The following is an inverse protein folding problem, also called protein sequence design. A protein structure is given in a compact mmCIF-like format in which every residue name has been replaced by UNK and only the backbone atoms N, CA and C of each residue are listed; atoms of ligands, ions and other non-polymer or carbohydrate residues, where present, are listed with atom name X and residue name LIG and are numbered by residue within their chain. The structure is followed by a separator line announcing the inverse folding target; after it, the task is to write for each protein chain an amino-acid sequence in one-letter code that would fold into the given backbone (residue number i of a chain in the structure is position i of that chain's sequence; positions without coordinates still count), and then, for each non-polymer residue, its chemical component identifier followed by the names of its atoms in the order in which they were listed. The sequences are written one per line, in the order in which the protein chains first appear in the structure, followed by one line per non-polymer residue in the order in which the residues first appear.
data_IF_747910626539
#
_entry.id   IF_747910626539
#
_cell.length_a   1.000
_cell.length_b   1.000
_cell.length_c   1.000
_cell.angle_alpha   90.00
_cell.angle_beta   90.00
_cell.angle_gamma   90.00
#
_symmetry.space_group_name_H-M   'P 1'
#
loop_
_entity.id
_entity.type
_entity.pdbx_description
1 polymer ?
#
# COMPACT_ATOMS: atom_id res chain seq x y z
N UNK A 1 1.97 -23.89 19.53
CA UNK A 1 0.86 -23.03 20.26
C UNK A 1 -0.67 -22.63 20.08
N UNK A 2 -1.50 -22.91 20.26
CA UNK A 2 -2.18 -21.26 19.60
C UNK A 2 -2.39 -19.91 20.29
N UNK A 3 -1.92 -19.35 19.71
CA UNK A 3 -1.76 -17.86 20.37
C UNK A 3 -3.21 -17.37 20.49
N UNK A 4 -3.02 -17.13 22.17
CA UNK A 4 -4.23 -16.36 23.20
C UNK A 4 -3.99 -15.13 23.01
N UNK A 5 -5.35 -14.05 22.65
CA UNK A 5 -5.06 -12.76 22.46
C UNK A 5 -5.53 -12.65 23.80
N UNK A 6 -5.30 -13.71 24.89
CA UNK A 6 -5.05 -12.78 26.48
C UNK A 6 -3.66 -12.99 26.93
N UNK A 7 -3.17 -13.06 25.98
CA UNK A 7 -1.43 -12.30 25.72
C UNK A 7 -1.79 -10.41 26.23
N UNK A 8 -2.21 -10.36 27.94
CA UNK A 8 -2.56 -9.28 28.53
C UNK A 8 -2.07 -8.17 28.11
N UNK A 9 -3.05 -7.33 27.14
CA UNK A 9 -2.17 -5.92 27.08
C UNK A 9 -2.11 -5.14 28.56
N UNK A 10 -1.02 -5.06 28.64
CA UNK A 10 -0.23 -4.34 29.67
C UNK A 10 -1.15 -2.99 30.22
N UNK A 11 -1.70 -3.00 31.16
CA UNK A 11 -2.69 -2.14 31.89
C UNK A 11 -1.73 -0.45 31.63
N UNK A 12 -0.56 -0.63 31.31
CA UNK A 12 0.23 1.02 30.60
C UNK A 12 1.00 0.55 29.30
N UNK A 13 0.28 1.51 28.46
CA UNK A 13 0.56 1.34 26.64
C UNK A 13 0.66 2.85 26.33
N UNK A 14 1.36 3.14 25.27
CA UNK A 14 1.69 4.24 24.53
C UNK A 14 1.24 4.45 23.05
N UNK A 15 0.68 5.14 22.24
CA UNK A 15 0.67 5.32 21.40
C UNK A 15 1.37 6.89 20.31
N UNK A 16 2.36 6.34 19.66
CA UNK A 16 3.08 7.57 19.59
C UNK A 16 2.89 7.36 17.86
N UNK A 17 2.49 9.12 17.73
CA UNK A 17 2.21 9.74 16.17
C UNK A 17 0.49 8.99 16.22
N UNK A 18 -0.85 9.88 15.87
CA UNK A 18 -2.00 9.66 16.32
C UNK A 18 -2.74 9.21 15.03
N UNK A 19 -2.12 10.30 14.15
CA UNK A 19 -2.33 10.37 12.12
C UNK A 19 -3.76 9.62 12.06
N UNK A 20 -4.04 9.17 10.97
CA UNK A 20 -5.46 8.44 10.82
C UNK A 20 -5.49 6.94 10.92
N UNK A 21 -3.73 6.28 10.96
CA UNK A 21 -3.95 5.35 11.39
C UNK A 21 -3.98 4.54 12.25
N UNK A 22 -3.73 5.33 13.47
CA UNK A 22 -3.54 4.61 15.24
C UNK A 22 -4.52 5.04 15.59
N UNK A 23 -5.44 5.81 15.42
CA UNK A 23 -6.90 6.16 15.61
C UNK A 23 -7.67 4.68 15.87
N UNK A 24 -7.73 3.31 15.09
CA UNK A 24 -8.35 2.89 15.24
C UNK A 24 -7.69 1.36 16.34
N UNK A 25 -6.36 2.08 16.43
CA UNK A 25 -5.55 1.10 17.45
C UNK A 25 -6.10 1.92 19.03
N UNK A 26 -6.16 2.74 18.95
CA UNK A 26 -6.77 3.67 20.04
C UNK A 26 -7.78 3.19 20.88
N UNK A 27 -8.79 3.14 19.63
CA UNK A 27 -10.29 2.53 20.14
C UNK A 27 -10.42 1.36 19.98
N UNK A 28 -9.27 0.14 19.87
CA UNK A 28 -9.44 -1.18 20.10
C UNK A 28 -8.36 -1.41 21.17
N UNK A 29 -7.35 -0.82 21.82
CA UNK A 29 -6.90 -0.57 22.97
C UNK A 29 -7.95 -0.10 24.30
N UNK A 30 -8.99 0.84 23.75
CA UNK A 30 -9.39 1.43 25.25
C UNK A 30 -11.15 0.25 25.02
N UNK A 31 -11.50 -0.65 23.93
CA UNK A 31 -12.50 -1.36 23.99
C UNK A 31 -12.02 -2.90 24.98
N UNK A 32 -10.70 -2.57 25.00
CA UNK A 32 -10.43 -3.87 25.13
C UNK A 32 -9.65 -3.62 27.16
N UNK A 33 -10.65 -2.68 27.76
CA UNK A 33 -10.03 -2.03 29.15
C UNK A 33 -8.69 -1.10 29.16
N UNK A 34 -7.80 -0.92 28.34
CA UNK A 34 -6.64 -0.27 27.91
C UNK A 34 -6.72 1.43 27.86
N UNK A 35 -6.20 2.14 29.23
CA UNK A 35 -6.48 3.89 28.75
C UNK A 35 -4.99 4.26 27.78
N UNK A 36 -4.73 4.08 26.62
CA UNK A 36 -3.44 4.54 26.63
C UNK A 36 -3.25 5.80 26.86
N UNK A 37 -1.73 6.36 26.56
CA UNK A 37 -1.17 7.44 26.69
C UNK A 37 -0.66 7.87 24.87
N UNK A 38 -1.74 8.89 24.25
CA UNK A 38 -1.27 8.77 22.90
C UNK A 38 -0.50 9.98 22.97
N UNK A 39 0.85 10.29 22.02
CA UNK A 39 1.30 10.89 22.41
C UNK A 39 1.51 11.29 20.44
N UNK A 40 1.49 12.92 20.10
CA UNK A 40 1.82 13.35 19.16
C UNK A 40 2.87 14.50 19.08
N UNK A 41 3.49 15.02 17.88
CA UNK A 41 4.37 16.05 17.96
C UNK A 41 3.34 17.53 18.05
N UNK A 42 2.27 17.25 17.08
CA UNK A 42 1.32 18.37 16.48
C UNK A 42 0.84 18.63 18.04
N UNK A 43 0.81 20.26 18.19
CA UNK A 43 -0.16 21.18 19.19
C UNK A 43 -1.68 20.42 18.85
N UNK A 44 -2.17 20.40 19.86
CA UNK A 44 -3.73 19.58 20.48
C UNK A 44 -4.74 20.09 19.43
N UNK A 45 -4.36 21.22 19.03
CA UNK A 45 -5.68 22.36 17.94
C UNK A 45 -5.03 22.10 16.61
N UNK A 46 -4.08 21.53 16.23
CA UNK A 46 -3.60 20.77 14.86
C UNK A 46 -4.52 19.53 15.03
N UNK A 47 -5.03 19.01 15.72
CA UNK A 47 -5.24 16.97 16.05
C UNK A 47 -6.93 17.36 15.61
N UNK A 48 -7.16 18.73 15.90
CA UNK A 48 -9.10 18.95 16.42
C UNK A 48 -9.49 17.84 16.52
N UNK A 49 -10.76 16.94 15.91
CA UNK A 49 -11.59 16.53 15.88
C UNK A 49 -10.84 14.86 16.59
N UNK A 50 -9.60 14.77 16.40
CA UNK A 50 -8.99 13.46 16.70
C UNK A 50 -8.78 13.78 18.17
N UNK A 51 -8.53 14.42 18.62
CA UNK A 51 -7.90 14.68 19.78
C UNK A 51 -9.45 14.93 20.53
N UNK A 52 -10.51 15.19 20.26
CA UNK A 52 -11.70 15.19 21.04
C UNK A 52 -11.88 13.33 21.25
N UNK A 53 -12.12 13.09 20.01
CA UNK A 53 -12.12 11.59 20.11
C UNK A 53 -11.40 10.48 20.89
N UNK A 54 -9.67 11.11 21.25
CA UNK A 54 -9.06 10.48 22.19
C UNK A 54 -9.44 10.63 23.28
N UNK A 55 -10.01 12.19 23.71
CA UNK A 55 -10.63 12.07 25.08
C UNK A 55 -11.74 11.69 25.38
N UNK A 56 -12.58 11.30 24.04
CA UNK A 56 -13.78 10.73 24.67
C UNK A 56 -14.22 9.21 25.05
N UNK A 57 -12.64 8.84 23.96
CA UNK A 57 -12.40 7.14 24.74
C UNK A 57 -11.49 7.32 25.60
N UNK A 58 -11.60 8.14 26.88
CA UNK A 58 -11.15 8.31 27.78
C UNK A 58 -9.23 7.87 27.90
N UNK A 59 -8.35 8.16 26.76
CA UNK A 59 -7.07 7.80 26.70
C UNK A 59 -6.42 9.67 26.88
N UNK A 60 -5.22 9.30 27.66
CA UNK A 60 -4.46 10.38 27.57
C UNK A 60 -3.82 10.98 26.46
N UNK A 61 -3.46 12.40 26.53
CA UNK A 61 -2.84 12.99 25.04
C UNK A 61 -2.07 13.69 25.51
N UNK A 62 -0.84 13.47 25.23
CA UNK A 62 0.26 14.11 24.87
C UNK A 62 0.83 14.95 24.15
N UNK A 63 0.64 16.26 23.81
CA UNK A 63 0.80 17.14 22.60
C UNK A 63 1.96 18.25 22.53
N UNK A 64 2.92 18.35 21.40
CA UNK A 64 3.93 19.59 21.51
C UNK A 64 5.03 18.51 20.87
N UNK A 65 6.47 19.67 20.97
CA UNK A 65 7.61 18.73 21.03
C UNK A 65 7.99 18.00 21.22
N UNK A 66 7.73 18.20 22.97
CA UNK A 66 8.56 17.43 23.89
C UNK A 66 7.22 15.87 24.05
N UNK A 67 6.90 15.17 22.93
CA UNK A 67 5.76 14.06 23.32
C UNK A 67 6.78 13.19 23.40
N UNK A 68 7.68 12.91 22.85
CA UNK A 68 8.57 11.73 23.22
C UNK A 68 9.57 11.79 24.49
N UNK A 69 9.53 12.91 25.52
CA UNK A 69 10.33 12.70 26.97
C UNK A 69 9.18 11.57 27.55
N UNK A 70 10.38 11.20 28.58
CA UNK A 70 9.58 10.10 29.46
C UNK A 70 8.01 9.18 29.13
N UNK A 71 9.25 8.12 27.72
CA UNK A 71 8.37 7.09 27.19
C UNK A 71 8.46 6.17 28.57
N UNK A 72 7.69 5.59 29.54
CA UNK A 72 7.67 4.81 30.45
C UNK A 72 7.17 3.38 30.43
N UNK A 73 5.96 3.66 29.25
CA UNK A 73 4.55 2.93 29.17
C UNK A 73 5.55 1.46 28.62
N UNK A 74 4.98 -0.02 29.33
CA UNK A 74 5.20 -1.10 29.07
C UNK A 74 5.35 -1.87 27.58
N UNK A 75 4.39 -1.07 26.93
CA UNK A 75 4.34 -1.54 25.75
C UNK A 75 3.69 0.02 24.98
N UNK A 76 4.60 0.19 23.56
CA UNK A 76 5.03 1.43 22.78
C UNK A 76 4.50 1.19 21.74
N UNK A 77 3.34 1.78 21.40
CA UNK A 77 2.75 1.48 19.84
C UNK A 77 3.37 2.79 19.03
N UNK A 78 4.89 2.61 17.95
CA UNK A 78 4.83 3.43 17.39
C UNK A 78 4.54 3.76 15.74
N UNK A 79 3.77 5.10 15.43
CA UNK A 79 3.73 5.01 13.84
C UNK A 79 4.48 4.63 13.38
N UNK A 80 4.71 3.73 11.76
CA UNK A 80 5.17 3.25 10.64
C UNK A 80 6.67 3.74 10.19
N UNK A 81 5.96 5.55 9.99
CA UNK A 81 6.77 6.85 9.99
C UNK A 81 8.16 6.98 10.74
N UNK A 82 8.23 6.42 11.77
CA UNK A 82 8.98 6.80 12.99
C UNK A 82 10.41 5.70 12.75
N UNK A 83 11.49 6.30 12.63
CA UNK A 83 12.95 4.80 12.89
C UNK A 83 12.73 4.59 14.21
N UNK A 84 12.84 3.23 14.47
CA UNK A 84 12.65 2.65 15.77
C UNK A 84 13.88 2.52 16.55
N UNK A 85 14.92 3.41 15.79
CA UNK A 85 16.28 3.72 16.75
C UNK A 85 16.48 5.46 17.22
N UNK A 86 14.97 5.98 17.32
CA UNK A 86 15.62 7.44 17.92
C UNK A 86 15.84 7.06 19.77
N UNK A 87 16.52 7.93 20.09
CA UNK A 87 17.07 7.46 21.26
C UNK A 87 16.02 7.40 22.52
N UNK A 88 14.96 8.35 22.19
CA UNK A 88 13.55 7.70 22.96
C UNK A 88 13.34 6.84 23.11
N UNK A 89 13.11 5.90 21.94
CA UNK A 89 12.73 4.31 22.22
C UNK A 89 13.71 3.54 22.31
N UNK A 90 14.77 3.88 21.95
CA UNK A 90 15.95 2.74 22.44
C UNK A 90 16.27 3.14 23.90
N UNK A 91 16.13 4.23 24.91
CA UNK A 91 15.83 4.42 26.13
C UNK A 91 14.93 3.56 26.77
N UNK A 92 13.62 4.20 26.34
CA UNK A 92 12.56 3.12 26.87
C UNK A 92 12.85 1.57 26.36
N UNK A 93 12.84 1.21 25.78
CA UNK A 93 13.49 -0.26 25.58
C UNK A 93 14.47 -1.02 26.49
N UNK A 94 15.89 -0.23 26.49
CA UNK A 94 16.51 -0.32 27.87
C UNK A 94 15.87 -0.45 28.91
N UNK A 95 15.35 0.51 29.26
CA UNK A 95 14.13 0.29 30.55
C UNK A 95 12.76 -0.23 30.43
N UNK A 96 12.74 -1.67 30.23
CA UNK A 96 11.99 -2.21 29.57
C UNK A 96 10.60 -2.48 29.23
N UNK A 97 10.56 -1.38 28.40
CA UNK A 97 9.66 -1.03 27.55
C UNK A 97 9.82 -2.27 26.01
N UNK A 98 8.33 -2.49 25.85
CA UNK A 98 8.19 -3.26 24.68
C UNK A 98 7.92 -2.34 23.30
N UNK A 99 8.40 -1.68 22.63
CA UNK A 99 8.10 -0.89 21.26
C UNK A 99 8.26 -1.87 20.06
N UNK A 100 6.92 -1.46 19.51
CA UNK A 100 6.43 -2.15 18.56
C UNK A 100 5.77 -1.42 17.77
N UNK A 101 5.03 -1.69 16.76
CA UNK A 101 3.72 -1.00 16.04
C UNK A 101 2.69 -1.98 15.72
N UNK A 102 1.48 -1.11 14.96
CA UNK A 102 0.14 -1.86 14.81
C UNK A 102 0.40 -3.63 14.65
N UNK A 103 0.99 -3.15 13.27
CA UNK A 103 1.55 -4.29 12.19
C UNK A 103 2.25 -5.37 13.17
N UNK A 104 3.27 -4.77 13.77
CA UNK A 104 3.89 -6.25 14.17
C UNK A 104 2.94 -6.48 15.29
N UNK A 105 2.63 -6.53 15.94
CA UNK A 105 1.02 -6.77 17.24
C UNK A 105 -0.05 -7.56 16.96
N UNK A 106 -0.12 -7.10 15.37
CA UNK A 106 -1.05 -7.66 14.22
C UNK A 106 -0.33 -9.14 13.95
N UNK A 107 0.71 -9.16 13.72
CA UNK A 107 1.76 -10.67 13.00
C UNK A 107 1.85 -11.27 14.21
N UNK A 108 2.07 -10.65 15.28
CA UNK A 108 2.31 -11.66 16.25
C UNK A 108 1.37 -12.29 16.83
N UNK A 109 0.25 -11.27 16.96
CA UNK A 109 -1.34 -12.03 17.58
C UNK A 109 -2.54 -12.79 16.98
N UNK A 110 -2.08 -12.47 15.17
CA UNK A 110 -3.07 -13.20 14.12
C UNK A 110 -3.12 -14.56 14.85
N UNK A 111 -4.21 -14.89 15.07
CA UNK A 111 -4.50 -16.49 14.65
C UNK A 111 -4.67 -17.14 13.19
N UNK A 112 -5.18 -16.16 11.48
CA UNK A 112 -5.23 -16.22 10.71
C UNK A 112 -4.19 -16.63 10.19
N UNK A 113 -3.72 -17.79 8.99
CA UNK A 113 -2.95 -17.89 8.06
C UNK A 113 -2.36 -16.47 7.70
N UNK A 114 -1.45 -16.34 7.73
CA UNK A 114 -1.00 -14.53 6.93
C UNK A 114 0.16 -15.08 6.27
N UNK A 115 0.25 -13.96 5.04
CA UNK A 115 0.41 -13.75 3.96
C UNK A 115 1.11 -12.48 3.38
N UNK A 116 2.63 -12.40 4.12
CA UNK A 116 3.18 -11.01 3.99
C UNK A 116 3.60 -10.65 2.83
N UNK A 117 3.35 -9.51 2.12
CA UNK A 117 4.19 -9.10 0.53
C UNK A 117 4.62 -7.78 0.50
N UNK A 118 5.98 -7.68 0.74
CA UNK A 118 7.11 -6.50 0.47
C UNK A 118 7.88 -6.19 -1.02
N UNK A 119 8.79 -5.34 -0.98
CA UNK A 119 9.41 -4.96 -2.21
C UNK A 119 9.35 -3.44 -2.94
N UNK A 120 10.18 -2.82 -3.47
CA UNK A 120 9.49 -1.58 -4.41
C UNK A 120 8.87 -1.67 -4.58
N UNK A 121 8.76 -2.36 -5.50
CA UNK A 121 6.86 -2.34 -6.25
C UNK A 121 6.39 -3.30 -6.66
N UNK A 122 5.44 -3.47 -7.08
CA UNK A 122 4.06 -4.32 -7.46
C UNK A 122 3.53 -4.79 -5.88
N UNK A 123 3.98 -4.58 -4.14
CA UNK A 123 3.22 -4.81 -3.46
C UNK A 123 1.49 -4.70 -3.27
N UNK A 124 1.25 -3.80 -3.92
CA UNK A 124 -0.44 -3.35 -4.05
C UNK A 124 -1.16 -4.60 -4.80
N UNK A 125 -0.65 -4.58 -5.80
CA UNK A 125 -0.90 -5.83 -6.75
C UNK A 125 -1.47 -6.76 -6.66
N UNK A 126 0.42 -7.47 -5.93
CA UNK A 126 0.40 -8.65 -5.94
C UNK A 126 -0.41 -8.83 -4.59
N UNK A 127 -0.97 -8.19 -3.73
CA UNK A 127 -1.33 -8.09 -1.97
C UNK A 127 -2.97 -8.17 -2.59
N UNK A 128 -3.63 -7.32 -3.75
CA UNK A 128 -4.63 -7.54 -4.05
C UNK A 128 -5.05 -9.31 -4.98
N UNK A 129 -4.16 -9.26 -5.52
CA UNK A 129 -4.26 -10.24 -6.23
C UNK A 129 -4.43 -11.85 -5.37
N UNK A 130 -3.44 -11.70 -4.78
CA UNK A 130 -3.48 -12.56 -3.40
C UNK A 130 -5.05 -12.94 -2.91
N UNK A 131 -5.35 -11.83 -2.15
CA UNK A 131 -6.34 -11.34 -2.11
C UNK A 131 -7.86 -12.12 -2.52
N UNK A 132 -7.49 -11.61 -3.46
CA UNK A 132 -8.73 -12.26 -4.80
C UNK A 132 -8.93 -13.86 -5.36
N UNK A 133 -7.41 -14.16 -5.24
CA UNK A 133 -7.60 -16.20 -5.22
C UNK A 133 -8.02 -16.58 -4.30
N UNK A 134 -7.75 -15.99 -2.82
CA UNK A 134 -7.93 -16.51 -2.11
C UNK A 134 -9.99 -16.59 -1.63
N UNK A 135 -10.43 -15.39 -1.99
CA UNK A 135 -11.35 -15.01 -2.21
C UNK A 135 -12.40 -15.84 -3.29
N UNK A 136 -11.96 -16.02 -3.92
CA UNK A 136 -12.33 -16.78 -5.69
C UNK A 136 -12.53 -18.78 -4.70
N UNK A 137 -11.34 -19.03 -3.97
CA UNK A 137 -11.51 -20.28 -3.94
C UNK A 137 -12.49 -20.79 -2.56
N UNK A 138 -12.51 -19.42 -1.63
CA UNK A 138 -13.79 -19.30 -0.53
C UNK A 138 -15.15 -19.61 -1.28
N UNK A 139 -15.12 -18.73 -2.57
CA UNK A 139 -16.94 -19.01 -2.97
C UNK A 139 -16.71 -20.23 -3.70
N UNK A 140 -15.47 -20.94 -3.78
CA UNK A 140 -15.29 -22.30 -5.04
C UNK A 140 -15.78 -23.86 -3.53
N UNK A 141 -15.08 -23.56 -2.40
CA UNK A 141 -14.59 -24.66 -1.53
C UNK A 141 -14.99 -24.43 -0.22
N UNK A 142 -15.29 -23.14 0.54
CA UNK A 142 -16.10 -22.64 1.81
C UNK A 142 -15.01 -22.69 2.26
N UNK A 143 -13.67 -22.31 2.11
CA UNK A 143 -12.40 -22.13 3.02
C UNK A 143 -12.70 -21.03 4.13
N UNK A 144 -12.03 -20.64 4.82
CA UNK A 144 -12.34 -19.31 6.11
C UNK A 144 -12.34 -17.94 5.31
N UNK A 145 -12.17 -16.71 6.25
CA UNK A 145 -12.54 -15.71 5.76
C UNK A 145 -10.84 -14.94 5.06
N UNK A 146 -11.29 -13.96 4.33
CA UNK A 146 -9.78 -13.56 3.98
C UNK A 146 -9.66 -11.58 4.13
N UNK A 147 -8.88 -11.54 5.09
CA UNK A 147 -8.56 -10.04 4.77
C UNK A 147 -7.81 -9.76 4.60
N UNK A 148 -7.58 -8.10 3.98
CA UNK A 148 -6.48 -8.05 2.65
C UNK A 148 -6.46 -6.39 3.77
N UNK A 149 -5.32 -5.88 4.14
CA UNK A 149 -4.73 -5.18 4.83
C UNK A 149 -2.97 -4.72 5.13
N UNK A 150 -2.87 -4.23 6.11
CA UNK A 150 -1.22 -3.35 6.22
C UNK A 150 -1.07 -2.24 5.69
N UNK A 151 -0.11 -2.04 4.71
CA UNK A 151 0.11 -0.49 4.07
C UNK A 151 -0.84 -0.18 3.02
N UNK A 152 -2.13 -0.97 2.87
CA UNK A 152 -3.32 -0.50 1.93
C UNK A 152 -4.49 -1.14 2.84
N UNK A 153 -5.83 -1.08 2.20
CA UNK A 153 -7.09 -1.20 2.62
C UNK A 153 -7.33 -1.30 4.17
N UNK A 154 -8.29 -1.39 4.78
CA UNK A 154 -8.75 -1.42 5.98
C UNK A 154 -7.35 -1.54 7.17
N UNK A 155 -7.41 -1.39 8.24
CA UNK A 155 -7.18 -1.55 9.93
C UNK A 155 -7.05 -3.14 10.36
N UNK A 156 -6.22 -4.27 10.26
CA UNK A 156 -6.25 -4.92 10.28
C UNK A 156 -6.38 -5.86 11.82
N UNK A 157 -6.14 -4.72 13.03
CA UNK A 157 -5.84 -5.09 14.36
C UNK A 157 -7.54 -5.08 14.87
N UNK A 158 -8.38 -4.06 14.08
CA UNK A 158 -9.84 -4.08 14.97
C UNK A 158 -10.46 -5.73 14.53
N UNK A 159 -10.04 -6.78 13.73
CA UNK A 159 -11.09 -7.54 13.39
C UNK A 159 -10.04 -8.80 14.00
N UNK A 160 -9.22 -8.84 14.60
CA UNK A 160 -8.65 -10.18 14.93
C UNK A 160 -8.68 -11.11 16.17
N UNK A 161 -9.94 -10.42 16.76
CA UNK A 161 -11.45 -11.18 17.37
C UNK A 161 -12.22 -12.05 16.75
N UNK A 162 -12.50 -11.43 15.51
CA UNK A 162 -12.81 -12.24 14.60
C UNK A 162 -12.25 -13.13 13.77
N UNK A 163 -10.55 -12.89 14.04
CA UNK A 163 -10.26 -13.84 12.74
C UNK A 163 -9.92 -15.61 13.66
N UNK A 164 -9.60 -16.69 12.71
CA UNK A 164 -9.32 -18.11 13.31
C UNK A 164 -8.85 -19.31 12.67
N UNK A 165 -7.85 -19.65 12.84
CA UNK A 165 -7.04 -20.34 12.47
C UNK A 165 -7.04 -20.79 10.84
N UNK A 166 -8.49 -21.13 10.82
CA UNK A 166 -9.14 -21.29 8.91
C UNK A 166 -9.10 -20.19 8.19
N UNK A 167 -8.92 -19.03 8.80
CA UNK A 167 -8.93 -17.72 8.41
C UNK A 167 -7.64 -17.36 7.49
N UNK A 168 -7.45 -16.36 6.42
CA UNK A 168 -6.04 -15.58 6.00
C UNK A 168 -6.31 -13.95 6.26
N UNK A 169 -5.05 -14.07 6.06
CA UNK A 169 -4.78 -12.41 6.33
C UNK A 169 -3.92 -11.83 5.38
N UNK A 170 -3.63 -11.31 4.60
CA UNK A 170 -2.99 -10.87 2.83
C UNK A 170 -2.61 -9.44 3.77
N UNK A 171 -0.94 -9.24 3.55
CA UNK A 171 -0.82 -7.72 4.51
C UNK A 171 0.20 -7.60 3.55
N UNK A 172 0.42 -6.21 3.11
CA UNK A 172 0.88 -5.44 2.02
C UNK A 172 2.01 -5.20 3.86
N UNK A 173 3.09 -5.30 3.29
CA UNK A 173 4.15 -4.47 4.29
C UNK A 173 4.71 -3.94 4.46
N UNK A 174 5.48 -2.24 4.53
CA UNK A 174 6.41 -1.42 3.75
C UNK A 174 8.01 -1.58 4.32
N UNK A 175 9.26 -0.97 3.91
CA UNK A 175 10.57 -1.11 4.45
C UNK A 175 10.56 -0.66 5.78
N UNK A 176 9.58 0.34 5.94
CA UNK A 176 9.52 0.95 7.66
C UNK A 176 8.50 0.37 8.45
N UNK A 177 7.52 0.27 8.02
CA UNK A 177 6.46 -0.95 8.77
C UNK A 177 7.40 -2.45 9.21
N UNK A 178 8.51 -3.10 8.11
CA UNK A 178 9.09 -4.16 8.79
C UNK A 178 11.00 -3.42 9.32
N UNK A 179 10.89 -2.22 9.43
CA UNK A 179 12.54 -2.26 10.27
C UNK A 179 12.66 -2.38 11.84
N UNK A 180 13.05 -3.33 11.82
CA UNK A 180 13.08 -3.78 13.75
C UNK A 180 12.15 -4.37 13.74
N UNK A 181 11.09 -5.53 13.26
CA UNK A 181 9.80 -6.10 14.05
C UNK A 181 10.89 -7.38 13.95
N UNK A 182 10.34 -8.10 14.99
CA UNK A 182 10.43 -9.67 15.21
C UNK A 182 9.69 -10.33 15.19
N UNK A 183 8.49 -10.09 14.49
CA UNK A 183 7.50 -11.48 13.94
C UNK A 183 7.22 -11.33 12.65
N UNK A 184 7.78 -12.29 12.25
CA UNK A 184 7.18 -12.72 10.46
C UNK A 184 6.01 -13.31 9.95
N UNK A 185 5.47 -12.98 9.06
CA UNK A 185 3.99 -13.89 8.73
C UNK A 185 4.54 -15.36 8.40
N UNK A 186 3.16 -15.95 7.96
CA UNK A 186 3.45 -17.31 7.78
C UNK A 186 4.08 -17.73 6.77
N UNK A 187 3.79 -16.93 5.79
CA UNK A 187 4.19 -17.47 4.28
C UNK A 187 4.41 -15.49 3.72
N UNK A 188 5.85 -15.41 3.46
CA UNK A 188 6.30 -14.47 2.93
C UNK A 188 7.02 -14.46 0.89
N UNK A 189 6.73 -12.99 1.14
CA UNK A 189 7.12 -12.04 -0.77
C UNK A 189 7.58 -11.25 -0.79
N UNK A 190 9.12 -11.56 -1.41
CA UNK A 190 9.28 -9.83 -2.21
C UNK A 190 9.92 -10.43 -3.56
N UNK A 191 8.94 -9.19 -3.71
CA UNK A 191 8.46 -9.22 -5.26
C UNK A 191 9.46 -8.14 -6.11
N UNK A 192 10.61 -7.55 -5.41
CA UNK A 192 11.83 -7.11 -6.08
C UNK A 192 12.38 -6.23 -5.07
N UNK A 193 13.61 -5.41 -5.29
CA UNK A 193 14.77 -5.25 -4.33
C UNK A 193 15.22 -4.14 -5.90
N UNK A 194 14.90 -2.65 -5.58
CA UNK A 194 16.05 -1.11 -6.00
C UNK A 194 15.57 -0.37 -5.12
N UNK A 195 17.19 0.54 -5.17
CA UNK A 195 16.93 1.85 -4.36
C UNK A 195 15.49 2.65 -4.48
N UNK A 196 15.35 2.82 -3.41
CA UNK A 196 14.10 3.31 -3.14
C UNK A 196 14.06 3.93 -1.46
N UNK A 197 13.22 5.21 -0.57
CA UNK A 197 13.01 6.02 0.06
C UNK A 197 14.54 5.65 0.71
N UNK A 198 15.55 6.31 0.20
CA UNK A 198 16.95 6.45 0.85
C UNK A 198 16.87 7.63 1.47
N UNK A 199 15.96 8.97 1.35
CA UNK A 199 15.76 9.70 2.35
C UNK A 199 15.13 9.48 4.05
N UNK A 200 15.19 7.95 3.92
CA UNK A 200 14.31 7.58 5.10
C UNK A 200 15.66 6.47 5.61
N UNK A 201 15.93 5.93 4.85
CA UNK A 201 16.81 4.48 5.22
C UNK A 201 17.99 5.37 5.01
N UNK A 202 19.54 4.87 5.80
CA UNK A 202 20.88 5.35 5.76
C UNK A 202 21.33 5.12 4.26
N UNK A 203 21.02 3.88 3.79
CA UNK A 203 21.87 3.01 2.70
C UNK A 203 20.54 2.30 1.96
N UNK A 204 20.83 1.89 0.78
CA UNK A 204 20.18 0.45 0.02
C UNK A 204 20.21 -0.44 1.20
N UNK A 205 21.38 -1.02 1.93
CA UNK A 205 21.52 -2.24 2.51
C UNK A 205 20.96 -2.16 3.65
N UNK A 206 20.67 -0.62 4.39
CA UNK A 206 19.10 -0.51 5.68
C UNK A 206 17.84 -0.86 4.86
N UNK A 207 17.44 -0.76 3.73
CA UNK A 207 16.62 -0.65 2.81
C UNK A 207 15.95 -2.18 2.76
N UNK A 208 17.43 -2.90 2.24
CA UNK A 208 17.20 -4.28 2.18
C UNK A 208 16.97 -5.05 3.26
N UNK A 209 17.88 -4.74 4.24
CA UNK A 209 17.78 -5.87 5.52
C UNK A 209 16.89 -5.40 6.21
N UNK A 210 15.57 -4.10 6.28
CA UNK A 210 14.50 -3.60 6.69
C UNK A 210 13.46 -5.01 6.11
N UNK A 211 13.61 -5.25 4.77
CA UNK A 211 12.76 -6.36 4.62
C UNK A 211 12.82 -7.79 4.43
N UNK A 212 13.97 -7.62 4.65
CA UNK A 212 14.47 -8.88 4.99
C UNK A 212 13.78 -9.81 6.50
N UNK A 213 13.10 -8.78 6.93
CA UNK A 213 12.69 -9.02 8.37
C UNK A 213 11.35 -9.96 8.10
N UNK A 214 10.82 -9.83 7.00
CA UNK A 214 9.71 -10.53 6.28
C UNK A 214 9.77 -11.82 6.43
N UNK A 215 10.84 -12.58 6.59
CA UNK A 215 10.75 -13.88 6.50
C UNK A 215 11.93 -14.62 7.87
N UNK A 216 12.71 -13.78 8.26
CA UNK A 216 13.66 -14.02 9.29
C UNK A 216 13.31 -14.84 10.76
N UNK A 217 11.78 -14.54 11.46
CA UNK A 217 11.52 -15.19 12.45
C UNK A 217 10.37 -16.18 12.27
N UNK A 218 10.29 -16.73 12.82
CA UNK A 218 10.34 -18.81 13.64
C UNK A 218 8.90 -18.73 12.34
N UNK A 219 7.93 -17.57 12.36
CA UNK A 219 6.51 -18.25 11.56
C UNK A 219 6.83 -18.25 10.59
N UNK A 220 7.60 -17.77 10.07
CA UNK A 220 7.70 -18.12 8.47
C UNK A 220 8.14 -19.22 8.14
N UNK A 221 7.19 -19.97 7.37
CA UNK A 221 7.38 -21.64 6.59
C UNK A 221 7.51 -21.22 5.28
N UNK A 222 7.58 -20.58 4.11
CA UNK A 222 7.63 -20.13 2.64
C UNK A 222 7.95 -18.75 2.51
N UNK A 223 9.05 -18.90 1.66
CA UNK A 223 9.52 -17.36 1.25
C UNK A 223 9.29 -17.47 -0.76
N UNK A 224 8.51 -16.16 -1.23
CA UNK A 224 8.49 -16.46 -2.50
C UNK A 224 9.67 -15.15 -2.77
N UNK A 225 10.41 -15.20 -3.58
CA UNK A 225 11.55 -14.39 -4.42
C UNK A 225 11.47 -14.30 -5.79
N UNK A 226 11.66 -13.32 -6.23
CA UNK A 226 12.36 -12.95 -7.70
C UNK A 226 13.97 -13.25 -8.22
N UNK A 227 13.50 -14.72 -9.03
CA UNK A 227 14.86 -14.67 -9.77
C UNK A 227 15.05 -13.72 -11.18
N UNK A 228 14.59 -12.88 -11.08
CA UNK A 228 14.95 -12.20 -12.26
C UNK A 228 15.50 -10.77 -11.93
N UNK A 229 15.56 -11.17 -10.34
CA UNK A 229 16.08 -10.00 -9.77
C UNK A 229 17.42 -10.07 -8.92
N UNK A 230 18.73 -9.95 -9.39
CA UNK A 230 19.64 -9.71 -8.77
C UNK A 230 19.70 -10.17 -7.02
N UNK A 231 19.15 -8.80 -6.39
CA UNK A 231 19.13 -8.89 -4.99
C UNK A 231 17.87 -9.80 -4.56
N UNK A 232 17.07 -10.18 -5.03
CA UNK A 232 16.09 -10.82 -4.28
C UNK A 232 16.61 -12.55 -4.36
N UNK A 233 17.15 -12.46 -5.49
CA UNK A 233 17.76 -14.13 -5.84
C UNK A 233 18.93 -14.42 -4.95
N UNK A 234 19.75 -13.60 -4.39
CA UNK A 234 20.88 -13.74 -3.47
C UNK A 234 20.31 -14.01 -2.38
N UNK A 235 18.73 -13.27 -1.88
CA UNK A 235 17.96 -13.94 -0.40
C UNK A 235 18.06 -14.99 -0.73
N UNK A 236 17.90 -15.98 -1.13
CA UNK A 236 17.88 -17.84 -1.16
C UNK A 236 18.87 -18.36 -0.55
N UNK A 237 20.12 -17.90 -0.63
CA UNK A 237 21.42 -18.66 0.35
C UNK A 237 21.51 -18.04 1.90
N UNK A 238 20.51 -16.93 1.92
CA UNK A 238 19.98 -16.59 3.53
C UNK A 238 19.03 -16.83 4.04
N UNK A 239 18.22 -17.70 3.39
CA UNK A 239 16.56 -17.56 4.07
C UNK A 239 17.09 -18.83 4.85
N UNK A 240 16.24 -18.76 6.00
CA UNK A 240 15.68 -20.17 6.69
C UNK A 240 15.23 -20.80 6.18
N UNK A 241 14.31 -20.61 5.73
CA UNK A 241 12.77 -21.02 5.01
C UNK A 241 13.11 -21.91 3.70
N UNK A 242 12.26 -22.60 3.60
CA UNK A 242 11.78 -23.09 2.07
C UNK A 242 11.34 -21.89 1.23
N UNK A 243 12.79 -21.46 0.03
CA UNK A 243 12.41 -21.13 -0.89
C UNK A 243 11.46 -21.23 -2.63
N UNK A 244 10.77 -20.52 -2.50
CA UNK A 244 9.63 -20.72 -3.90
C UNK A 244 10.25 -19.17 -4.88
N UNK A 245 10.79 -20.10 -6.18
CA UNK A 245 10.99 -19.00 -6.93
C UNK A 245 10.22 -18.27 -7.99
N UNK A 246 10.22 -17.14 -8.78
CA UNK A 246 9.32 -16.78 -9.72
C UNK A 246 10.13 -15.98 -10.51
N UNK A 247 9.72 -16.46 -12.28
CA UNK A 247 10.54 -15.94 -13.03
C UNK A 247 9.50 -16.02 -14.13
N UNK A 248 9.32 -14.21 -14.84
CA UNK A 248 9.00 -13.72 -15.85
C UNK A 248 9.68 -14.29 -17.52
N UNK A 249 11.25 -14.38 -16.98
CA UNK A 249 12.09 -15.04 -18.10
C UNK A 249 12.50 -16.19 -18.65
N UNK A 250 11.76 -17.16 -17.67
CA UNK A 250 11.75 -19.02 -17.89
C UNK A 250 11.47 -19.25 -16.34
N UNK A 251 11.73 -21.24 -16.65
CA UNK A 251 12.18 -21.59 -15.35
C UNK A 251 13.50 -21.08 -15.09
N UNK A 252 13.55 -21.39 -13.46
CA UNK A 252 14.76 -20.76 -12.90
C UNK A 252 15.71 -22.25 -12.82
N UNK A 253 17.41 -22.21 -13.21
CA UNK A 253 17.90 -22.93 -13.00
C UNK A 253 18.00 -23.53 -11.23
N UNK A 254 17.99 -25.23 -11.36
CA UNK A 254 18.39 -25.30 -9.68
C UNK A 254 17.45 -24.91 -9.10
N UNK A 255 16.10 -24.22 -9.05
CA UNK A 255 14.81 -24.10 -8.36
C UNK A 255 13.88 -25.24 -8.47
N UNK A 256 14.28 -26.20 -7.21
CA UNK A 256 13.23 -27.19 -6.90
C UNK A 256 11.51 -26.92 -6.92
N UNK A 257 11.38 -25.50 -6.11
CA UNK A 257 10.04 -24.92 -6.57
C UNK A 257 10.19 -23.78 -7.02
N UNK A 258 9.48 -23.63 -8.04
CA UNK A 258 9.10 -22.40 -8.60
C UNK A 258 7.97 -22.22 -9.37
N UNK A 259 7.46 -20.89 -9.99
CA UNK A 259 5.86 -20.44 -10.91
C UNK A 259 7.16 -19.46 -11.94
N UNK A 260 6.63 -19.45 -13.25
CA UNK A 260 7.59 -19.43 -14.32
C UNK A 260 6.69 -19.41 -15.19
N UNK A 261 7.07 -18.09 -16.54
CA UNK A 261 5.99 -18.25 -17.75
C UNK A 261 7.31 -18.80 -18.62
N UNK A 262 6.90 -20.19 -19.51
CA UNK A 262 7.30 -20.21 -20.94
C UNK A 262 5.96 -20.55 -21.76
N UNK A 263 6.60 -20.46 -22.90
CA UNK A 263 5.72 -20.23 -24.45
C UNK A 263 4.50 -19.88 -24.10
N UNK A 264 4.17 -18.19 -24.20
CA UNK A 264 2.90 -17.75 -23.54
C UNK A 264 1.74 -18.43 -22.06
N UNK A 265 2.46 -19.33 -21.66
CA UNK A 265 1.44 -20.23 -20.61
C UNK A 265 2.66 -19.64 -19.17
N UNK A 266 1.65 -19.78 -17.86
CA UNK A 266 2.41 -19.79 -16.53
C UNK A 266 2.03 -21.54 -16.33
N UNK A 267 3.31 -21.72 -15.58
CA UNK A 267 3.74 -22.99 -15.23
C UNK A 267 3.84 -23.21 -13.90
N UNK A 268 4.04 -23.82 -12.49
CA UNK A 268 4.00 -23.97 -11.55
C UNK A 268 4.54 -25.53 -11.31
N UNK A 269 6.02 -25.43 -10.71
CA UNK A 269 6.67 -26.75 -10.14
C UNK A 269 6.72 -26.54 -8.69
N UNK A 270 5.63 -27.14 -7.92
CA UNK A 270 5.77 -27.06 -6.41
C UNK A 270 6.72 -28.70 -5.79
N UNK A 271 7.53 -28.90 -6.39
CA UNK A 271 8.47 -30.31 -5.90
C UNK A 271 7.68 -31.45 -6.60
N UNK A 272 7.02 -31.27 -7.70
CA UNK A 272 5.78 -32.47 -8.20
C UNK A 272 6.06 -32.74 -9.30
N UNK A 273 6.86 -32.30 -10.16
CA UNK A 273 6.78 -31.96 -11.79
C UNK A 273 5.82 -30.79 -12.56
N UNK A 274 6.65 -30.24 -13.31
CA UNK A 274 5.58 -28.94 -13.95
C UNK A 274 4.47 -28.96 -14.55
N UNK A 275 3.54 -28.23 -13.78
CA UNK A 275 1.91 -28.10 -14.25
C UNK A 275 1.69 -26.66 -14.93
N UNK A 276 0.80 -26.65 -16.00
CA UNK A 276 0.17 -25.58 -16.93
C UNK A 276 -1.00 -25.01 -15.54
N UNK A 277 -0.45 -23.67 -15.42
CA UNK A 277 -1.67 -22.95 -15.01
C UNK A 277 -2.22 -22.00 -15.70
N UNK A 278 -2.27 -21.36 -16.26
CA UNK A 278 -2.46 -19.92 -16.72
C UNK A 278 -1.78 -19.51 -18.03
N UNK A 279 -2.64 -19.41 -19.25
CA UNK A 279 -2.63 -18.85 -20.59
C UNK A 279 -2.28 -17.51 -20.36
N UNK A 280 -1.03 -16.48 -20.43
CA UNK A 280 -0.81 -15.28 -20.54
C UNK A 280 -1.98 -14.40 -20.82
N UNK A 281 -2.61 -14.94 -22.19
CA UNK A 281 -3.14 -13.68 -23.02
C UNK A 281 -4.53 -13.95 -22.13
N UNK A 282 -4.89 -14.71 -21.00
CA UNK A 282 -6.08 -14.56 -19.96
C UNK A 282 -5.80 -13.30 -18.97
N UNK A 283 -4.57 -12.84 -18.73
CA UNK A 283 -4.44 -11.58 -17.90
C UNK A 283 -4.90 -10.85 -18.79
N UNK A 284 -5.93 -10.24 -18.35
CA UNK A 284 -6.30 -8.56 -18.50
C UNK A 284 -5.43 -7.61 -18.66
N UNK A 285 -4.51 -7.56 -17.51
CA UNK A 285 -3.75 -6.37 -16.91
C UNK A 285 -2.27 -6.54 -17.70
N UNK A 286 -1.96 -5.36 -18.70
CA UNK A 286 -0.94 -6.01 -19.55
C UNK A 286 0.54 -5.46 -18.75
N UNK A 287 1.17 -6.13 -19.79
CA UNK A 287 2.95 -5.35 -18.75
C UNK A 287 3.81 -6.91 -18.29
N UNK A 288 4.81 -6.54 -18.36
CA UNK A 288 5.81 -8.07 -17.58
C UNK A 288 5.65 -7.57 -16.17
N UNK A 289 5.65 -6.35 -15.82
CA UNK A 289 5.17 -6.27 -14.38
C UNK A 289 4.31 -6.66 -13.47
N UNK A 290 2.86 -6.88 -14.79
CA UNK A 290 1.88 -7.43 -14.14
C UNK A 290 2.13 -9.04 -14.16
N UNK A 291 2.28 -9.82 -15.27
CA UNK A 291 3.00 -10.95 -15.43
C UNK A 291 3.81 -11.79 -13.96
N UNK A 292 5.02 -10.72 -13.75
CA UNK A 292 5.58 -10.83 -12.22
C UNK A 292 4.88 -11.08 -11.31
N UNK A 293 3.36 -10.00 -11.29
CA UNK A 293 2.53 -9.88 -9.87
C UNK A 293 2.08 -11.26 -9.70
N UNK A 294 1.16 -11.58 -11.09
CA UNK A 294 0.87 -13.02 -10.62
C UNK A 294 1.41 -14.21 -10.61
N UNK A 295 2.77 -14.62 -11.14
CA UNK A 295 4.01 -15.14 -10.97
C UNK A 295 3.64 -15.07 -9.02
N UNK A 296 4.45 -14.12 -8.77
CA UNK A 296 4.68 -13.90 -6.88
C UNK A 296 2.93 -14.35 -6.33
N UNK A 297 1.81 -13.98 -6.48
CA UNK A 297 0.47 -14.38 -5.93
C UNK A 297 0.42 -15.90 -5.71
N UNK A 298 0.55 -16.68 -7.28
CA UNK A 298 0.32 -18.04 -7.31
C UNK A 298 1.49 -18.47 -6.64
N UNK A 299 2.82 -18.28 -6.64
CA UNK A 299 3.54 -19.01 -5.94
C UNK A 299 2.76 -18.92 -4.21
N UNK A 300 2.69 -17.63 -4.01
CA UNK A 300 2.47 -17.58 -2.39
C UNK A 300 1.44 -17.90 -1.86
N UNK A 301 0.68 -18.10 -2.88
CA UNK A 301 -0.88 -19.00 -2.81
C UNK A 301 -0.70 -20.69 -2.93
N UNK A 302 0.78 -21.42 -3.19
CA UNK A 302 0.90 -22.47 -3.38
C UNK A 302 0.13 -23.33 -2.02
N UNK A 303 -0.82 -24.47 -2.95
CA UNK A 303 -1.59 -25.29 -1.91
C UNK A 303 -2.57 -24.77 -1.16
N UNK A 304 -2.85 -23.69 -1.48
CA UNK A 304 -4.26 -22.77 -0.88
C UNK A 304 -5.43 -22.58 -2.19
N UNK A 305 -4.91 -22.33 -3.09
CA UNK A 305 -5.65 -21.88 -4.27
C UNK A 305 -5.73 -22.78 -5.47
N UNK A 306 -6.88 -23.22 -6.63
CA UNK A 306 -6.93 -23.55 -7.40
C UNK A 306 -6.83 -23.10 -8.41
N UNK A 307 -5.97 -23.77 -9.46
CA UNK A 307 -6.05 -23.22 -10.89
C UNK A 307 -7.27 -22.42 -11.65
N UNK A 308 -8.16 -23.05 -11.11
CA UNK A 308 -10.15 -22.95 -11.59
C UNK A 308 -9.84 -21.07 -11.15
N UNK A 309 -9.65 -20.81 -10.00
CA UNK A 309 -9.81 -20.02 -8.75
C UNK A 309 -8.09 -18.78 -9.39
N UNK A 310 -7.35 -19.29 -9.68
CA UNK A 310 -6.27 -18.01 -10.51
C UNK A 310 -7.12 -18.01 -11.86
N UNK A 311 -7.84 -18.48 -12.57
CA UNK A 311 -7.78 -18.29 -14.30
C UNK A 311 -9.30 -17.57 -13.88
N UNK A 312 -10.27 -18.16 -13.29
CA UNK A 312 -10.72 -17.32 -12.70
C UNK A 312 -11.44 -15.18 -12.42
N UNK A 313 -10.19 -14.92 -11.53
CA UNK A 313 -9.51 -13.71 -11.36
C UNK A 313 -8.96 -13.20 -12.01
N UNK A 314 -7.78 -14.01 -13.12
CA UNK A 314 -7.28 -13.34 -14.10
C UNK A 314 -8.30 -13.07 -15.42
N UNK A 315 -9.23 -13.49 -15.65
CA UNK A 315 -10.06 -13.24 -16.50
C UNK A 315 -10.91 -11.67 -16.32
N UNK A 316 -10.95 -11.30 -15.25
CA UNK A 316 -11.83 -10.46 -14.63
C UNK A 316 -10.71 -9.14 -14.42
N UNK A 317 -9.69 -9.36 -13.44
CA UNK A 317 -9.16 -8.08 -12.55
C UNK A 317 -8.86 -7.46 -13.55
N UNK A 318 -9.35 -5.97 -13.75
CA UNK A 318 -8.71 -5.17 -14.51
C UNK A 318 -7.57 -3.92 -13.74
N UNK A 319 -7.14 -4.73 -12.52
CA UNK A 319 -6.25 -3.80 -11.63
C UNK A 319 -6.87 -3.20 -10.20
N UNK A 320 -5.76 -2.10 -9.61
CA UNK A 320 -6.30 -1.64 -8.08
C UNK A 320 -7.50 -0.49 -8.47
N UNK A 321 -8.70 -0.86 -7.63
CA UNK A 321 -9.35 0.15 -7.99
C UNK A 321 -8.26 1.94 -7.60
N UNK A 322 -8.63 3.30 -7.99
CA UNK A 322 -7.74 4.23 -7.69
C UNK A 322 -6.74 4.84 -7.68
N UNK A 323 -6.06 3.56 -8.36
CA UNK A 323 -4.39 3.60 -8.43
C UNK A 323 -4.07 3.36 -10.42
N UNK A 324 -3.77 4.49 -10.86
CA UNK A 324 -3.67 4.29 -12.33
C UNK A 324 -5.11 3.54 -13.08
N UNK A 325 -6.00 3.40 -12.46
CA UNK A 325 -7.09 2.68 -13.32
C UNK A 325 -7.91 2.92 -14.31
N UNK A 326 -7.36 2.04 -15.35
CA UNK A 326 -8.55 2.52 -16.29
C UNK A 326 -9.85 2.43 -16.19
N UNK A 327 -10.69 3.93 -16.35
CA UNK A 327 -11.79 3.65 -16.32
C UNK A 327 -12.51 3.24 -17.94
N UNK A 328 -12.49 4.37 -18.94
CA UNK A 328 -13.04 4.06 -20.33
C UNK A 328 -12.45 4.79 -21.28
N UNK A 329 -12.40 4.69 -22.39
CA UNK A 329 -11.95 5.37 -23.38
C UNK A 329 -13.47 6.03 -24.45
N UNK A 330 -13.49 7.22 -23.86
CA UNK A 330 -14.75 8.21 -24.69
C UNK A 330 -14.30 8.86 -25.40
N UNK A 331 -14.89 9.17 -26.53
CA UNK A 331 -14.26 10.48 -27.44
C UNK A 331 -13.06 10.25 -28.28
N UNK A 332 -12.35 9.31 -28.16
CA UNK A 332 -11.18 9.07 -28.62
C UNK A 332 -10.57 9.35 -27.13
N UNK A 333 -10.33 9.85 -26.10
CA UNK A 333 -9.54 10.05 -24.85
C UNK A 333 -10.08 9.02 -24.05
N UNK A 334 -8.79 8.63 -23.12
CA UNK A 334 -8.72 7.86 -22.36
C UNK A 334 -8.50 8.37 -21.28
N UNK A 335 -9.57 7.71 -19.91
CA UNK A 335 -9.77 8.43 -18.43
C UNK A 335 -9.06 7.33 -17.70
N UNK A 336 -7.97 7.84 -16.87
CA UNK A 336 -7.35 6.98 -15.50
C UNK A 336 -8.02 7.33 -13.96
N UNK A 337 -8.02 6.73 -13.16
CA UNK A 337 -8.10 7.33 -12.09
C UNK A 337 -7.24 6.87 -11.11
N UNK A 338 -6.61 7.46 -10.13
CA UNK A 338 -5.17 7.61 -9.22
C UNK A 338 -5.53 8.36 -7.98
N UNK A 339 -6.88 9.05 -7.88
CA UNK A 339 -7.55 9.45 -6.66
C UNK A 339 -6.69 9.23 -5.39
N UNK A 340 -6.16 7.97 -5.11
CA UNK A 340 -4.95 7.70 -4.04
C UNK A 340 -3.49 8.49 -4.00
N UNK A 341 -3.32 8.88 -4.55
CA UNK A 341 -2.13 9.95 -5.43
C UNK A 341 -2.31 11.40 -4.35
N UNK A 342 -2.62 11.23 -2.90
CA UNK A 342 -2.84 11.93 -2.09
C UNK A 342 -1.34 12.88 -1.76
N UNK A 343 -0.37 12.97 -2.23
CA UNK A 343 0.61 14.25 -2.17
C UNK A 343 1.38 13.97 -3.36
N UNK A 344 2.32 15.37 -3.61
CA UNK A 344 2.86 15.42 -4.96
C UNK A 344 3.82 14.66 -4.99
N UNK A 345 4.67 13.97 -4.44
CA UNK A 345 5.17 12.67 -4.68
C UNK A 345 4.55 11.23 -5.82
N UNK A 346 3.87 10.80 -4.95
CA UNK A 346 3.19 10.00 -5.55
C UNK A 346 2.23 10.74 -7.15
N UNK A 347 1.61 11.68 -6.96
CA UNK A 347 1.14 12.37 -8.15
C UNK A 347 2.64 12.58 -9.45
N UNK A 348 3.72 12.93 -9.09
CA UNK A 348 5.31 12.62 -9.88
C UNK A 348 5.22 11.46 -9.80
N UNK A 349 5.33 10.41 -9.35
CA UNK A 349 5.41 8.70 -9.61
C UNK A 349 4.29 8.17 -10.86
N UNK A 350 3.09 8.74 -10.70
CA UNK A 350 2.05 8.40 -11.53
C UNK A 350 2.14 8.92 -12.44
N UNK A 351 2.58 10.38 -12.98
CA UNK A 351 3.08 11.24 -14.06
C UNK A 351 4.54 10.24 -14.88
N UNK A 352 5.27 10.26 -13.90
CA UNK A 352 6.59 9.59 -14.54
C UNK A 352 6.04 8.18 -15.22
N UNK A 353 5.48 7.50 -14.30
CA UNK A 353 4.79 6.11 -15.46
C UNK A 353 4.31 6.21 -16.46
N UNK A 354 3.12 7.14 -16.53
CA UNK A 354 2.49 7.78 -18.16
C UNK A 354 3.96 8.00 -19.19
N UNK A 355 4.85 8.96 -18.72
CA UNK A 355 5.70 9.45 -19.65
C UNK A 355 6.91 8.41 -20.09
N UNK A 356 7.09 7.25 -19.06
CA UNK A 356 7.56 6.28 -19.84
C UNK A 356 6.94 5.49 -20.83
N UNK A 357 6.12 5.52 -21.17
CA UNK A 357 4.61 4.87 -22.24
C UNK A 357 4.36 6.01 -23.20
N UNK A 358 5.09 6.96 -23.41
CA UNK A 358 5.20 8.51 -24.31
C UNK A 358 3.81 9.28 -24.23
N UNK A 359 3.23 9.15 -22.95
CA UNK A 359 2.03 9.64 -22.56
C UNK A 359 2.14 10.76 -21.71
N UNK A 360 1.56 11.96 -22.21
CA UNK A 360 1.45 13.17 -21.13
C UNK A 360 -0.20 13.64 -21.06
N UNK A 361 -0.42 13.22 -19.75
CA UNK A 361 -1.60 13.49 -19.47
C UNK A 361 -2.54 14.73 -19.22
N UNK A 362 -3.38 15.33 -19.58
CA UNK A 362 -4.31 16.18 -19.07
C UNK A 362 -4.89 16.05 -17.54
N UNK A 363 -3.99 16.31 -16.84
CA UNK A 363 -4.18 16.30 -15.44
C UNK A 363 -5.38 17.31 -14.61
N UNK A 364 -6.22 15.92 -13.43
CA UNK A 364 -7.08 16.77 -12.25
C UNK A 364 -6.16 16.96 -11.06
N UNK A 365 -5.73 17.98 -10.62
CA UNK A 365 -5.36 17.87 -8.82
C UNK A 365 -5.60 19.37 -8.55
N UNK A 366 -5.48 19.17 -6.69
CA UNK A 366 -5.88 20.06 -5.53
C UNK A 366 -6.86 18.97 -4.99
N UNK A 367 -6.90 19.75 -3.85
CA UNK A 367 -8.30 19.58 -3.08
C UNK A 367 -7.55 19.44 -1.28
N UNK A 368 -7.93 18.97 -0.30
CA UNK A 368 -7.38 19.56 1.03
C UNK A 368 -6.18 19.70 1.46
N UNK A 369 -5.64 21.28 1.82
CA UNK A 369 -4.63 21.74 2.24
C UNK A 369 -3.82 20.86 3.22
N UNK A 370 -3.19 20.22 3.19
CA UNK A 370 -1.86 19.69 4.57
C UNK A 370 -0.81 20.57 4.61
N UNK A 371 -0.69 21.76 3.83
CA UNK A 371 0.28 22.75 4.06
C UNK A 371 1.73 22.54 3.82
N UNK A 372 1.65 21.75 2.17
CA UNK A 372 2.75 21.35 2.03
C UNK A 372 3.43 22.31 0.72
N UNK A 373 4.40 22.23 0.81
CA UNK A 373 5.13 22.94 -0.74
C UNK A 373 4.51 21.79 -1.74
N UNK A 374 4.04 22.93 -2.77
CA UNK A 374 3.87 22.55 -3.97
C UNK A 374 4.68 22.29 -5.38
N UNK A 375 6.10 23.63 -4.92
CA UNK A 375 7.26 23.63 -5.94
C UNK A 375 7.26 22.23 -6.57
N UNK A 376 7.81 20.89 -6.12
CA UNK A 376 7.86 20.16 -6.76
C UNK A 376 7.04 19.31 -7.55
N UNK A 377 5.65 19.61 -7.07
CA UNK A 377 4.36 19.19 -8.22
C UNK A 377 3.94 20.39 -8.99
N UNK A 378 4.96 21.34 -9.23
CA UNK A 378 4.51 22.39 -10.26
C UNK A 378 5.72 21.53 -11.23
N UNK A 379 6.54 21.30 -10.73
CA UNK A 379 7.84 20.81 -11.66
C UNK A 379 7.76 19.52 -12.22
N UNK A 380 6.86 18.30 -11.85
CA UNK A 380 6.54 17.52 -11.68
C UNK A 380 5.42 17.71 -13.20
N UNK A 381 4.53 18.63 -12.98
CA UNK A 381 3.36 18.74 -14.10
C UNK A 381 4.03 19.49 -15.22
N UNK A 382 4.42 20.15 -15.22
CA UNK A 382 5.39 20.86 -16.41
C UNK A 382 5.98 20.04 -17.30
N UNK A 383 7.26 18.83 -16.67
CA UNK A 383 7.59 17.91 -17.10
C UNK A 383 6.65 17.08 -17.69
N UNK A 384 6.26 16.22 -17.09
CA UNK A 384 5.25 15.39 -17.61
C UNK A 384 3.67 15.27 -18.33
N UNK A 385 3.24 16.58 -17.77
CA UNK A 385 1.89 16.35 -17.99
C UNK A 385 1.59 17.66 -19.33
N UNK A 386 0.65 17.46 -19.77
CA UNK A 386 0.39 17.99 -20.91
C UNK A 386 -0.42 19.54 -20.80
N UNK A 387 -1.05 20.11 -19.47
CA UNK A 387 -1.74 20.83 -18.90
C UNK A 387 -2.78 20.19 -17.51
N UNK A 388 -3.03 21.32 -16.73
CA UNK A 388 -3.07 20.84 -15.24
C UNK A 388 -5.11 21.53 -14.91
N UNK A 389 -5.74 21.00 -14.76
CA UNK A 389 -7.72 21.72 -14.58
C UNK A 389 -6.85 21.18 -12.30
N UNK A 390 -6.89 22.61 -12.08
CA UNK A 390 -6.81 22.69 -10.37
C UNK A 390 -7.91 22.48 -9.66
N UNK A 391 -8.50 21.55 -8.70
CA UNK A 391 -9.52 21.96 -8.07
C UNK A 391 -9.51 21.95 -6.44
N UNK A 392 -10.58 22.11 -5.55
CA UNK A 392 -10.36 22.15 -3.83
C UNK A 392 -9.75 23.15 -3.58
N UNK A 393 -9.14 23.18 -2.15
CA UNK A 393 -8.65 24.27 -1.37
C UNK A 393 -7.36 24.62 -2.12
N UNK A 394 -6.42 24.16 -2.50
CA UNK A 394 -5.28 24.21 -2.68
C UNK A 394 -5.12 24.76 -4.11
N UNK A 395 -6.01 24.78 -4.66
CA UNK A 395 -6.13 24.96 -6.37
C UNK A 395 -4.87 26.12 -6.31
N UNK A 396 -5.35 27.20 -5.68
CA UNK A 396 -4.58 28.90 -5.85
C UNK A 396 -3.06 28.93 -5.47
N UNK A 397 -2.74 28.10 -4.71
CA UNK A 397 -1.59 27.78 -4.06
C UNK A 397 -0.46 26.76 -5.16
N UNK A 398 -0.94 25.95 -5.86
CA UNK A 398 -0.96 24.95 -6.93
C UNK A 398 -0.67 26.20 -7.71
N UNK A 399 -1.07 26.44 -8.37
CA UNK A 399 -1.34 27.52 -9.14
C UNK A 399 -0.32 29.09 -9.56
N UNK A 400 0.06 29.63 -8.10
CA UNK A 400 1.24 29.88 -7.86
C UNK A 400 2.63 30.02 -7.52
N UNK A 401 2.75 28.62 -7.58
CA UNK A 401 3.98 27.42 -7.75
C UNK A 401 4.00 27.11 -9.34
N UNK A 402 3.27 27.18 -10.61
CA UNK A 402 3.23 27.05 -11.67
C UNK A 402 3.83 28.28 -12.32
N UNK A 403 2.85 29.39 -11.57
CA UNK A 403 3.05 30.74 -12.59
C UNK A 403 4.79 31.26 -12.09
N UNK A 404 5.47 31.04 -11.12
CA UNK A 404 6.37 31.47 -10.18
C UNK A 404 7.63 30.72 -11.69
N UNK A 405 7.09 29.39 -12.01
CA UNK A 405 8.05 29.14 -12.64
C UNK A 405 8.07 29.33 -14.66
N UNK A 406 7.61 30.57 -14.74
CA UNK A 406 7.11 31.18 -16.34
C UNK A 406 7.24 30.59 -17.53
N UNK A 407 6.83 29.03 -17.66
CA UNK A 407 6.87 28.25 -18.63
C UNK A 407 6.10 28.41 -19.61
N UNK A 408 4.85 29.33 -19.14
CA UNK A 408 3.28 28.98 -19.82
C UNK A 408 2.87 28.03 -19.87
N UNK A 409 3.23 27.02 -18.66
CA UNK A 409 2.29 25.83 -18.95
C UNK A 409 0.74 25.63 -18.90
N UNK A 410 0.00 25.53 -20.01
CA UNK A 410 -1.28 25.54 -19.58
C UNK A 410 -2.02 24.90 -18.24
N UNK A 411 -2.97 25.80 -17.19
CA UNK A 411 -3.74 25.40 -16.44
C UNK A 411 -4.67 26.04 -16.18
N UNK A 412 -5.87 25.17 -15.56
CA UNK A 412 -7.16 26.50 -14.97
C UNK A 412 -7.64 26.18 -13.69
N UNK A 413 -8.43 27.17 -13.00
CA UNK A 413 -9.30 26.83 -12.05
C UNK A 413 -10.26 26.41 -12.12
N UNK A 414 -10.90 25.40 -11.59
CA UNK A 414 -12.27 24.95 -11.15
C UNK A 414 -12.53 24.58 -10.20
N UNK A 415 -13.50 25.63 -9.37
CA UNK A 415 -13.66 25.10 -7.71
C UNK A 415 -14.50 23.85 -8.01
N UNK A 416 -15.58 23.75 -8.36
CA UNK A 416 -16.40 22.45 -8.67
C UNK A 416 -15.70 21.40 -9.34
N UNK A 417 -15.68 20.20 -8.42
CA UNK A 417 -15.33 19.25 -9.07
C UNK A 417 -16.13 18.39 -10.33
N UNK A 418 -16.78 18.49 -10.44
CA UNK A 418 -17.77 17.87 -11.86
C UNK A 418 -16.90 18.90 -13.09
N UNK A 419 -17.38 20.08 -12.47
CA UNK A 419 -16.37 20.96 -13.45
C UNK A 419 -15.12 21.37 -14.05
N UNK A 420 -14.13 20.67 -13.10
CA UNK A 420 -13.40 20.46 -13.41
C UNK A 420 -13.00 19.38 -14.53
N UNK A 421 -13.57 18.11 -14.06
CA UNK A 421 -13.71 17.14 -14.41
C UNK A 421 -13.99 16.95 -16.31
N UNK A 422 -15.40 17.87 -16.19
CA UNK A 422 -15.74 18.61 -17.58
C UNK A 422 -14.84 19.48 -18.24
N UNK A 423 -14.13 20.38 -17.86
CA UNK A 423 -13.29 21.03 -18.09
C UNK A 423 -11.70 19.91 -18.95
N UNK A 424 -11.39 19.62 -17.95
CA UNK A 424 -10.48 18.26 -18.42
C UNK A 424 -10.87 17.25 -19.67
N UNK A 425 -12.04 17.13 -19.95
CA UNK A 425 -12.46 16.50 -20.92
C UNK A 425 -12.90 17.68 -22.32
N UNK A 426 -12.73 18.80 -21.79
CA UNK A 426 -13.23 19.91 -22.95
C UNK A 426 -11.53 20.23 -23.62
N UNK A 427 -10.67 19.90 -22.50
CA UNK A 427 -8.95 20.40 -23.17
C UNK A 427 -8.43 19.17 -23.61
N UNK A 428 -9.13 18.01 -23.95
CA UNK A 428 -8.58 16.62 -24.12
C UNK A 428 -8.49 16.54 -25.31
N UNK A 429 -8.18 15.93 -26.54
CA UNK A 429 -8.63 15.81 -27.23
C UNK A 429 -8.03 14.30 -27.61
N UNK A 430 -9.07 13.85 -29.27
CA UNK A 430 -8.61 12.20 -29.24
C UNK A 430 -7.57 11.59 -29.25
N UNK A 431 -6.67 10.66 -28.30
CA UNK A 431 -5.61 10.18 -28.35
C UNK A 431 -4.80 10.55 -26.66
N UNK A 432 -5.71 11.52 -26.26
CA UNK A 432 -5.43 11.91 -25.54
C UNK A 432 -5.60 11.45 -24.22
N UNK A 433 -4.93 11.21 -22.98
CA UNK A 433 -5.27 10.67 -21.89
C UNK A 433 -5.70 11.52 -20.36
N UNK A 434 -6.78 11.53 -19.98
CA UNK A 434 -7.14 12.42 -18.93
C UNK A 434 -6.94 11.42 -17.58
N UNK A 435 -6.28 12.25 -16.41
CA UNK A 435 -5.44 11.45 -15.14
C UNK A 435 -6.03 12.27 -14.08
N UNK A 436 -6.65 11.75 -13.18
CA UNK A 436 -7.11 12.41 -11.72
C UNK A 436 -5.81 11.87 -10.95
N UNK A 437 -4.60 12.94 -10.57
CA UNK A 437 -4.13 12.68 -10.10
C UNK A 437 -3.75 13.79 -8.62
N UNK A 438 -4.28 13.74 -7.60
CA UNK A 438 -4.79 14.93 -7.03
C UNK A 438 -4.02 15.74 -6.12
N UNK A 439 -2.54 14.99 -5.73
CA UNK A 439 -1.63 15.18 -4.93
C UNK A 439 -1.84 16.07 -3.45
N UNK A 440 -3.27 15.65 -2.93
CA UNK A 440 -4.14 16.39 -1.78
C UNK A 440 -4.82 15.24 -1.38
N UNK A 441 -5.23 15.38 -0.29
CA UNK A 441 -5.98 14.84 0.91
C UNK A 441 -7.28 15.33 0.36
N UNK A 442 -8.41 14.41 0.00
CA UNK A 442 -9.44 14.76 -0.38
C UNK A 442 -10.86 15.58 0.53
N UNK A 443 -10.36 15.41 2.03
CA UNK A 443 -11.23 16.01 2.82
C UNK A 443 -12.27 17.36 3.07
N UNK A 444 -11.54 17.93 1.91
CA UNK A 444 -12.18 19.46 1.44
C UNK A 444 -13.59 18.82 1.17
N UNK A 445 -13.96 18.10 0.46
CA UNK A 445 -15.11 17.97 -0.93
C UNK A 445 -15.54 16.46 -0.44
N UNK A 446 -15.14 15.72 -0.06
CA UNK A 446 -15.19 14.05 0.20
C UNK A 446 -14.43 13.28 1.15
N UNK A 447 -15.57 12.66 1.89
CA UNK A 447 -15.09 11.68 3.31
C UNK A 447 -13.35 11.08 2.84
N UNK A 448 -13.03 10.32 1.71
CA UNK A 448 -11.89 9.54 1.41
C UNK A 448 -11.34 9.51 0.40
N UNK A 449 -10.53 9.30 -0.42
CA UNK A 449 -9.71 9.24 -1.91
C UNK A 449 -10.66 8.09 -2.60
N UNK A 450 -11.40 7.15 -1.76
CA UNK A 450 -12.20 6.44 -2.74
C UNK A 450 -13.54 6.80 -2.96
N UNK A 451 -14.00 7.81 -2.28
CA UNK A 451 -15.50 8.30 -2.48
C UNK A 451 -14.89 9.46 -3.85
N UNK A 452 -13.59 10.15 -3.93
CA UNK A 452 -13.56 11.09 -4.58
C UNK A 452 -12.69 10.44 -6.36
N UNK A 453 -12.45 9.16 -5.88
CA UNK A 453 -12.38 8.63 -6.97
C UNK A 453 -13.58 7.91 -7.75
N UNK A 454 -15.08 7.12 -7.06
CA UNK A 454 -15.96 6.90 -7.59
C UNK A 454 -17.11 8.02 -7.99
N UNK A 455 -16.40 9.25 -7.67
CA UNK A 455 -17.39 10.33 -8.02
C UNK A 455 -17.09 10.70 -9.20
N UNK A 456 -15.17 10.93 -9.40
CA UNK A 456 -14.96 10.86 -10.87
C UNK A 456 -15.26 9.92 -11.62
N UNK A 457 -15.21 8.20 -11.86
CA UNK A 457 -15.70 7.51 -12.49
C UNK A 457 -16.84 7.36 -12.76
N UNK A 458 -18.21 8.06 -12.03
CA UNK A 458 -19.21 8.76 -12.32
C UNK A 458 -19.69 9.49 -13.49
N UNK A 459 -18.53 10.62 -12.87
CA UNK A 459 -18.75 11.62 -13.81
C UNK A 459 -18.26 11.02 -15.19
N UNK A 460 -16.99 10.44 -15.62
CA UNK A 460 -16.91 9.91 -16.96
C UNK A 460 -17.69 8.80 -17.39
N UNK A 461 -18.16 7.66 -16.29
CA UNK A 461 -19.30 7.09 -17.28
C UNK A 461 -19.87 7.74 -18.11
N UNK A 462 -21.20 8.69 -17.29
CA UNK A 462 -21.95 9.51 -17.77
C UNK A 462 -21.58 10.44 -18.81
N UNK A 463 -19.94 9.98 -19.72
CA UNK A 463 -19.87 10.77 -20.74
C UNK A 463 -20.57 9.92 -21.63
N UNK A 464 -21.44 11.07 -22.65
CA UNK A 464 -21.95 10.54 -23.97
C UNK A 464 -20.96 9.86 -25.26
N UNK A 465 -20.98 9.14 -25.72
CA UNK A 465 -20.45 8.49 -26.73
C UNK A 465 -20.72 9.36 -28.25
N UNK A 466 -20.00 10.47 -28.47
CA UNK A 466 -20.50 11.11 -29.81
C UNK A 466 -19.99 10.64 -31.03
#
# INVERSE_FOLDING_TARGET
MPIDLSVSLPKSCAVVGLGVSNLPLVRFLCAHGVKPTVRDRKEEGELASLAEEVRALGAALICGEEYLQNLHEALIFRSPGMRPDLPEFCRAAENGSFVTSEMEWFLRASPALTLGITGSDGKTTTTTLTGLFLEEEKKRKKTGRVYVGGNIGAPLLPHLEEMSARDFAVVELSSFQLQGIRFSPDRAAITNLSPNHLNWHTDFSEYVSAKTEIFKHERCKLLVLNADNAETFALAERSPVPVTFFSAAGRPRGAEKCVFSKNDMIFADFGNGEKPILPIAEIRLPGKHNLENYLTAIALTEGLVSTESIAAVAKRFCGVAHRLQKIRTVGGVTYYNSSIDSTPTRTRAALSALCEQGIRPVVICGGYDKHLSYAPLAEALEIYAKSVVLTGQTARTIAEEIEKRGSGFPFWIEPDFRVAVEKAKETAQPGDVVLLSPACASFDAFRDFAERGEVFCRIVNDFSEE
#
